data_IF_157101249931
#
_entry.id   IF_157101249931
#
_cell.length_a   1.000
_cell.length_b   1.000
_cell.length_c   1.000
_cell.angle_alpha   90.00
_cell.angle_beta   90.00
_cell.angle_gamma   90.00
#
_symmetry.space_group_name_H-M   'P 1'
#
loop_
_entity.id
_entity.type
_entity.pdbx_description
1 polymer ?
#
# COMPACT_ATOMS: atom_id res chain seq x y z
N UNK A 1 -46.88 15.66 -7.44
CA UNK A 1 -47.62 16.30 -6.30
C UNK A 1 -47.01 15.78 -5.06
N UNK A 2 -46.85 17.03 -4.25
CA UNK A 2 -46.58 16.24 -2.91
C UNK A 2 -47.39 16.53 -1.71
N UNK A 3 -47.96 15.16 -0.91
CA UNK A 3 -49.20 15.23 0.02
C UNK A 3 -48.72 16.16 1.14
N UNK A 4 -49.62 17.01 1.01
CA UNK A 4 -49.97 17.89 2.25
C UNK A 4 -49.93 17.13 3.43
N UNK A 5 -49.74 16.49 3.94
CA UNK A 5 -49.55 15.56 5.22
C UNK A 5 -48.04 15.26 5.23
N UNK A 6 -47.33 15.08 4.39
CA UNK A 6 -46.13 14.43 3.85
C UNK A 6 -45.25 15.60 4.34
N UNK A 7 -45.39 16.84 3.79
CA UNK A 7 -44.76 18.09 3.58
C UNK A 7 -44.86 18.43 5.42
N UNK A 8 -46.15 19.03 5.69
CA UNK A 8 -45.62 19.17 7.39
C UNK A 8 -44.69 18.34 8.12
N UNK A 9 -45.34 17.01 8.01
CA UNK A 9 -44.23 15.66 8.84
C UNK A 9 -42.21 15.61 7.96
N UNK A 10 -42.17 16.13 7.08
CA UNK A 10 -40.78 16.35 7.10
C UNK A 10 -40.57 17.34 7.66
N UNK A 11 -41.20 19.16 7.15
CA UNK A 11 -40.89 20.11 7.86
C UNK A 11 -40.93 19.63 9.60
N UNK A 12 -41.72 19.02 10.27
CA UNK A 12 -41.40 19.01 11.60
C UNK A 12 -40.01 18.59 11.58
N UNK A 13 -39.54 17.55 10.79
CA UNK A 13 -38.38 16.63 11.47
C UNK A 13 -37.18 17.86 11.03
N UNK A 14 -37.39 18.69 10.05
CA UNK A 14 -36.30 19.87 9.97
C UNK A 14 -35.96 20.83 11.33
N UNK A 15 -37.16 20.93 11.62
CA UNK A 15 -36.94 22.07 13.26
C UNK A 15 -37.07 21.18 14.24
N UNK A 16 -37.50 19.93 14.77
CA UNK A 16 -36.64 18.60 16.00
C UNK A 16 -35.90 17.27 14.68
N UNK A 17 -34.62 17.38 14.45
CA UNK A 17 -34.07 16.12 13.91
C UNK A 17 -34.15 15.05 15.00
N UNK A 18 -34.00 14.11 14.65
CA UNK A 18 -34.15 12.80 15.80
C UNK A 18 -32.14 12.47 16.25
N UNK A 19 -32.49 11.78 16.86
CA UNK A 19 -31.26 12.12 17.43
C UNK A 19 -30.17 10.97 16.62
N UNK A 20 -30.75 10.07 15.23
CA UNK A 20 -29.88 9.37 14.58
C UNK A 20 -29.58 10.08 13.21
N UNK A 21 -30.56 11.04 13.38
CA UNK A 21 -30.48 12.00 12.23
C UNK A 21 -28.91 13.03 13.01
N UNK A 22 -28.96 13.76 13.88
CA UNK A 22 -27.57 14.40 14.51
C UNK A 22 -26.37 13.05 14.32
N UNK A 23 -26.79 11.86 14.84
CA UNK A 23 -25.26 11.41 14.88
C UNK A 23 -24.55 11.00 13.35
N UNK A 24 -25.87 10.95 12.16
CA UNK A 24 -25.29 10.82 10.88
C UNK A 24 -24.68 12.20 10.28
N UNK A 25 -25.33 13.16 10.92
CA UNK A 25 -24.70 14.75 10.42
C UNK A 25 -23.56 14.72 10.70
N UNK A 26 -23.06 14.55 12.38
CA UNK A 26 -21.86 14.60 13.20
C UNK A 26 -20.85 13.34 12.17
N UNK A 27 -21.45 12.33 11.93
CA UNK A 27 -20.13 11.41 11.18
C UNK A 27 -19.69 12.17 10.36
N UNK A 28 -20.76 12.48 9.19
CA UNK A 28 -20.50 12.61 8.05
C UNK A 28 -19.67 14.22 7.90
N UNK A 29 -19.93 15.16 8.71
CA UNK A 29 -18.94 16.18 8.82
C UNK A 29 -17.36 15.65 9.72
N UNK A 30 -17.61 14.86 10.75
CA UNK A 30 -16.33 14.30 10.89
C UNK A 30 -15.42 13.25 9.38
N UNK A 31 -16.05 12.77 8.85
CA UNK A 31 -15.69 11.99 7.95
C UNK A 31 -15.18 12.64 6.64
N UNK A 32 -15.56 14.47 6.61
CA UNK A 32 -15.02 14.93 5.90
C UNK A 32 -13.99 15.82 6.30
N UNK A 33 -14.07 16.26 7.31
CA UNK A 33 -12.66 16.65 8.28
C UNK A 33 -11.47 15.95 7.79
N UNK A 34 -11.79 14.59 8.31
CA UNK A 34 -10.90 13.81 8.14
C UNK A 34 -9.99 13.51 6.27
N UNK A 35 -10.97 13.35 5.79
CA UNK A 35 -11.02 13.49 4.08
C UNK A 35 -9.76 14.60 3.73
N UNK A 36 -10.37 16.14 4.14
CA UNK A 36 -9.50 16.92 3.94
C UNK A 36 -8.08 16.90 4.50
N UNK A 37 -7.95 16.48 5.43
CA UNK A 37 -6.50 16.30 6.05
C UNK A 37 -5.78 14.97 4.90
N UNK A 38 -6.39 14.38 4.70
CA UNK A 38 -5.82 12.66 4.34
C UNK A 38 -6.87 12.72 2.78
N UNK A 39 -6.82 13.56 1.90
CA UNK A 39 -7.37 13.17 0.67
C UNK A 39 -7.12 11.99 0.12
N UNK A 40 -5.99 11.25 -0.22
CA UNK A 40 -5.82 9.97 -0.81
C UNK A 40 -5.69 8.67 -0.48
N UNK A 41 -6.28 9.16 0.54
CA UNK A 41 -6.55 7.52 1.69
C UNK A 41 -8.40 7.33 1.34
N UNK A 42 -8.58 5.95 0.89
CA UNK A 42 -9.96 5.37 0.79
C UNK A 42 -10.71 5.38 2.75
N UNK A 43 -12.16 4.86 2.25
CA UNK A 43 -12.96 4.56 3.58
C UNK A 43 -12.41 3.98 4.42
N UNK A 44 -12.07 2.72 3.92
CA UNK A 44 -11.39 1.96 5.07
C UNK A 44 -10.23 2.29 6.15
N UNK A 45 -9.66 3.26 5.41
CA UNK A 45 -8.44 3.87 6.23
C UNK A 45 -8.67 5.35 7.14
N UNK A 46 -9.60 6.34 6.20
CA UNK A 46 -10.29 6.65 7.02
C UNK A 46 -10.85 5.93 8.47
N UNK A 47 -11.98 5.27 8.00
CA UNK A 47 -12.27 4.32 9.53
C UNK A 47 -11.51 4.47 10.54
N UNK A 48 -10.23 3.53 10.29
CA UNK A 48 -9.17 3.22 11.33
C UNK A 48 -8.63 4.55 12.04
N UNK A 49 -8.33 5.31 11.11
CA UNK A 49 -7.62 6.69 11.45
C UNK A 49 -8.62 7.38 12.72
N UNK A 50 -10.22 7.66 12.14
CA UNK A 50 -11.18 8.01 12.58
C UNK A 50 -10.98 7.25 14.32
N UNK A 51 -11.45 5.92 14.16
CA UNK A 51 -11.33 5.01 15.45
C UNK A 51 -10.10 5.52 16.29
N UNK A 52 -8.89 5.71 15.52
CA UNK A 52 -7.69 5.78 16.26
C UNK A 52 -7.52 7.16 17.83
N UNK A 53 -7.75 8.00 16.16
CA UNK A 53 -7.97 9.56 17.04
C UNK A 53 -9.38 9.55 17.97
N UNK A 54 -10.48 9.23 17.84
CA UNK A 54 -11.72 9.75 18.32
C UNK A 54 -11.90 8.24 19.17
N UNK A 55 -11.82 6.97 19.43
CA UNK A 55 -12.55 6.36 19.67
C UNK A 55 -13.93 5.69 18.80
N UNK A 56 -14.11 6.63 17.89
CA UNK A 56 -15.54 6.33 16.94
C UNK A 56 -15.72 4.53 16.67
N UNK A 57 -16.66 3.99 17.06
CA UNK A 57 -16.55 2.20 16.32
C UNK A 57 -17.69 2.56 15.72
N UNK A 58 -17.01 2.05 14.28
CA UNK A 58 -18.12 2.18 13.46
C UNK A 58 -18.03 0.95 12.43
N UNK A 59 -18.59 -0.07 11.47
CA UNK A 59 -18.30 -0.86 10.35
C UNK A 59 -18.10 -0.17 9.28
N UNK A 60 -16.78 -0.43 8.44
CA UNK A 60 -16.94 -0.58 7.11
C UNK A 60 -17.39 -0.78 6.04
N UNK A 61 -18.64 -1.09 5.93
CA UNK A 61 -19.73 -0.51 5.27
C UNK A 61 -20.94 0.80 5.81
N UNK A 62 -20.73 0.51 7.28
CA UNK A 62 -21.64 1.81 7.28
C UNK A 62 -20.51 3.48 6.94
N UNK A 63 -18.73 3.33 7.25
CA UNK A 63 -17.79 4.11 6.93
C UNK A 63 -18.00 4.40 5.54
N UNK A 64 -18.48 3.39 4.30
CA UNK A 64 -18.34 3.21 3.09
C UNK A 64 -19.83 4.21 2.35
N UNK A 65 -20.31 3.70 3.60
CA UNK A 65 -21.86 4.53 3.00
C UNK A 65 -21.99 6.21 3.26
N UNK A 66 -20.90 6.80 4.56
CA UNK A 66 -21.07 7.69 4.86
C UNK A 66 -19.84 8.43 3.90
N UNK A 67 -18.89 7.99 3.34
CA UNK A 67 -18.32 8.53 2.20
C UNK A 67 -18.80 8.47 1.02
N UNK A 68 -19.63 7.68 0.58
CA UNK A 68 -20.71 7.43 -0.36
C UNK A 68 -21.76 8.88 -0.33
N UNK A 69 -22.27 8.92 0.84
CA UNK A 69 -23.11 10.08 0.72
C UNK A 69 -22.73 11.88 0.54
N UNK A 70 -21.43 11.41 1.65
CA UNK A 70 -20.68 13.03 1.37
C UNK A 70 -19.92 13.09 0.57
N UNK A 71 -19.91 12.62 -0.77
CA UNK A 71 -19.54 12.75 -2.63
C UNK A 71 -17.85 12.39 -2.01
N UNK A 72 -17.42 11.69 -1.29
CA UNK A 72 -15.97 11.46 -0.35
C UNK A 72 -15.27 10.31 -1.44
N UNK A 73 -14.50 10.77 -2.10
CA UNK A 73 -13.89 9.93 -3.29
C UNK A 73 -11.85 10.29 -3.10
N UNK A 74 -11.13 8.63 -2.95
CA UNK A 74 -9.71 8.99 -2.70
C UNK A 74 -9.02 9.50 -3.78
N UNK A 75 -8.82 10.36 -3.66
CA UNK A 75 -7.83 11.56 -5.10
C UNK A 75 -6.43 10.62 -5.07
N UNK A 76 -6.56 9.20 -5.42
CA UNK A 76 -4.90 8.42 -5.98
C UNK A 76 -5.13 8.77 -7.00
N UNK A 77 -3.60 9.26 -7.69
CA UNK A 77 -3.70 9.36 -8.78
C UNK A 77 -3.58 7.30 -9.64
N UNK A 78 -3.96 7.15 -9.83
CA UNK A 78 -4.12 6.17 -10.42
C UNK A 78 -3.18 5.58 -12.04
N UNK A 79 -1.76 5.41 -11.52
CA UNK A 79 -0.70 5.11 -12.80
C UNK A 79 -1.40 3.97 -14.00
N UNK A 80 -1.47 4.37 -15.25
CA UNK A 80 -1.96 3.27 -15.81
C UNK A 80 -0.75 2.29 -16.27
N UNK A 81 -1.33 0.93 -15.32
CA UNK A 81 0.04 -0.07 -15.72
C UNK A 81 0.31 0.10 -17.55
N UNK A 82 1.86 0.85 -17.67
CA UNK A 82 2.16 -0.16 -19.07
C UNK A 82 3.03 -1.22 -18.91
N UNK A 83 2.07 -2.21 -20.08
CA UNK A 83 2.98 -3.49 -19.86
C UNK A 83 4.43 -3.11 -19.91
N UNK A 84 5.32 -4.08 -19.38
CA UNK A 84 6.80 -4.26 -19.42
C UNK A 84 7.17 -4.57 -20.55
N UNK A 85 8.27 -4.65 -21.35
CA UNK A 85 8.50 -5.34 -22.02
C UNK A 85 8.74 -7.01 -21.88
N UNK A 86 9.38 -7.50 -23.41
CA UNK A 86 9.57 -9.04 -22.69
C UNK A 86 10.40 -8.89 -22.02
N UNK A 87 10.25 -10.14 -20.52
CA UNK A 87 11.41 -10.54 -19.78
C UNK A 87 12.94 -10.90 -20.58
N UNK A 88 14.10 -11.09 -20.29
CA UNK A 88 15.21 -11.34 -20.86
C UNK A 88 15.29 -12.64 -20.71
N UNK A 89 14.74 -13.56 -19.43
CA UNK A 89 14.48 -15.15 -18.48
C UNK A 89 13.55 -14.93 -17.41
N UNK A 90 12.64 -15.85 -17.92
CA UNK A 90 11.36 -16.60 -16.83
C UNK A 90 11.77 -17.84 -15.98
N UNK A 91 12.27 -17.09 -14.91
CA UNK A 91 12.45 -18.76 -13.68
C UNK A 91 11.48 -18.93 -12.78
N UNK A 92 10.85 -19.99 -12.62
CA UNK A 92 10.02 -20.89 -11.67
C UNK A 92 9.60 -20.19 -10.63
N UNK A 93 8.77 -19.83 -10.08
CA UNK A 93 8.13 -19.65 -8.72
C UNK A 93 8.60 -20.66 -7.83
N UNK A 94 9.59 -20.67 -7.45
CA UNK A 94 10.36 -21.69 -6.27
C UNK A 94 9.15 -21.65 -4.81
N UNK A 95 9.00 -20.42 -4.32
CA UNK A 95 8.37 -20.92 -3.16
C UNK A 95 7.19 -21.61 -3.54
N UNK A 96 6.44 -20.94 -4.22
CA UNK A 96 5.10 -21.88 -5.17
C UNK A 96 5.18 -23.64 -4.97
N UNK A 97 6.19 -23.65 -5.84
CA UNK A 97 6.70 -25.26 -5.84
C UNK A 97 7.24 -26.20 -4.69
N UNK A 98 7.30 -25.25 -3.76
CA UNK A 98 7.44 -26.30 -1.90
C UNK A 98 8.80 -25.75 -1.69
N UNK A 99 9.90 -25.02 -1.96
CA UNK A 99 11.01 -24.45 -1.21
C UNK A 99 10.44 -24.40 0.35
N UNK A 100 11.58 -24.92 0.67
CA UNK A 100 10.93 -25.76 2.64
C UNK A 100 12.41 -24.60 2.85
N UNK A 101 11.65 -24.00 3.30
CA UNK A 101 12.83 -22.86 4.36
C UNK A 101 13.17 -23.35 5.81
N UNK A 102 14.03 -23.55 6.05
CA UNK A 102 14.23 -24.18 7.28
C UNK A 102 14.91 -23.19 8.27
N UNK A 103 15.90 -22.36 8.19
CA UNK A 103 16.59 -21.72 8.35
C UNK A 103 16.68 -19.96 7.47
N UNK A 104 17.55 -19.63 8.44
CA UNK A 104 17.91 -17.84 7.80
C UNK A 104 18.88 -17.77 7.03
N UNK A 105 18.79 -17.20 6.07
CA UNK A 105 19.60 -17.18 4.70
C UNK A 105 19.59 -17.73 3.62
N UNK A 106 18.25 -18.86 3.68
CA UNK A 106 18.13 -19.53 2.73
C UNK A 106 17.27 -18.95 1.66
N UNK A 107 16.62 -18.31 1.71
CA UNK A 107 15.75 -17.58 1.00
C UNK A 107 15.55 -16.09 1.03
N UNK A 108 15.92 -15.16 0.19
CA UNK A 108 15.65 -13.51 0.21
C UNK A 108 15.04 -13.24 -0.86
N UNK A 109 14.22 -12.18 -0.08
CA UNK A 109 13.27 -11.72 -1.43
C UNK A 109 13.76 -10.35 -1.37
N UNK A 110 13.31 -9.47 -3.06
CA UNK A 110 13.62 -8.19 -3.35
C UNK A 110 13.17 -7.74 -3.58
N UNK A 111 13.16 -6.33 -3.29
CA UNK A 111 11.87 -5.94 -4.54
C UNK A 111 11.73 -4.58 -4.16
N UNK A 112 11.78 -3.54 -5.34
CA UNK A 112 12.54 -1.88 -5.63
C UNK A 112 10.94 -1.07 -5.67
N UNK A 113 10.89 -0.15 -4.69
CA UNK A 113 9.94 0.58 -4.82
C UNK A 113 10.32 1.98 -4.52
N UNK A 114 9.29 3.20 -5.45
CA UNK A 114 9.75 4.53 -5.23
C UNK A 114 8.94 4.91 -4.82
N UNK A 115 9.23 6.46 -4.14
CA UNK A 115 8.78 6.95 -3.46
C UNK A 115 8.99 8.25 -3.53
N UNK A 116 7.92 9.97 -2.73
CA UNK A 116 8.50 10.44 -2.56
C UNK A 116 8.91 11.19 -0.99
N UNK A 117 9.55 11.92 -0.48
CA UNK A 117 9.69 12.38 0.25
C UNK A 117 10.48 13.55 0.48
N UNK A 118 9.76 14.62 1.05
CA UNK A 118 9.77 16.27 1.07
C UNK A 118 10.08 16.83 -0.24
N UNK A 119 9.13 16.47 -1.34
CA UNK A 119 9.20 16.64 -2.73
C UNK A 119 10.15 16.05 -3.66
N UNK A 120 11.53 15.14 -2.95
CA UNK A 120 12.56 14.86 -3.71
C UNK A 120 11.72 13.17 -4.11
N UNK A 121 12.65 12.92 -5.37
CA UNK A 121 11.79 11.46 -5.38
C UNK A 121 13.34 10.45 -4.87
N UNK A 122 13.13 9.19 -4.75
CA UNK A 122 13.79 8.22 -4.48
C UNK A 122 13.34 6.67 -4.64
N UNK A 123 14.15 5.81 -4.92
CA UNK A 123 13.88 4.20 -5.43
C UNK A 123 14.95 4.01 -4.02
N UNK A 124 14.06 2.79 -3.79
CA UNK A 124 15.12 2.28 -3.07
C UNK A 124 14.76 0.52 -2.91
N UNK A 125 15.75 -0.24 -2.73
CA UNK A 125 15.78 -1.81 -3.46
C UNK A 125 16.46 -2.21 -2.02
N UNK A 126 15.57 -3.16 -1.74
CA UNK A 126 16.19 -3.77 -0.84
C UNK A 126 15.94 -5.17 -0.58
N UNK A 127 16.94 -6.23 0.38
CA UNK A 127 16.97 -8.11 0.27
C UNK A 127 16.71 -7.97 1.82
N UNK A 128 15.74 -8.83 1.56
CA UNK A 128 15.13 -9.30 3.18
C UNK A 128 14.89 -10.87 3.26
N UNK A 129 15.67 -11.41 4.21
CA UNK A 129 15.43 -12.64 4.61
C UNK A 129 14.03 -13.08 4.81
N UNK A 130 13.44 -14.30 4.10
CA UNK A 130 11.97 -14.56 4.47
C UNK A 130 12.12 -15.30 5.77
N UNK A 131 12.72 -15.97 6.10
CA UNK A 131 13.11 -16.74 7.70
C UNK A 131 12.75 -15.92 8.72
N UNK A 132 13.07 -14.65 8.58
CA UNK A 132 13.28 -13.72 9.95
C UNK A 132 12.36 -12.37 9.65
N UNK A 133 12.42 -11.76 8.76
CA UNK A 133 12.09 -10.98 8.33
C UNK A 133 13.37 -9.79 8.02
N UNK A 134 14.60 -9.93 8.57
CA UNK A 134 15.50 -8.95 8.60
C UNK A 134 16.17 -8.52 7.18
N UNK A 135 16.41 -7.16 7.17
CA UNK A 135 16.91 -6.59 5.80
C UNK A 135 18.04 -6.56 5.64
N UNK A 136 19.25 -7.50 4.64
CA UNK A 136 20.35 -7.82 5.02
C UNK A 136 21.14 -6.95 4.16
N UNK A 137 20.45 -6.22 3.04
CA UNK A 137 21.28 -5.24 2.37
C UNK A 137 20.01 -3.92 1.82
N UNK A 138 20.48 -3.04 1.70
CA UNK A 138 19.44 -2.53 0.69
C UNK A 138 20.51 -1.08 0.22
N UNK A 139 19.76 -0.51 -1.39
CA UNK A 139 20.46 0.79 -2.03
C UNK A 139 18.99 1.62 -1.63
N UNK A 140 19.84 3.24 -2.30
CA UNK A 140 19.03 4.30 -2.43
C UNK A 140 19.59 5.10 -3.35
N UNK A 141 18.81 5.41 -4.14
CA UNK A 141 19.05 6.47 -5.21
C UNK A 141 18.28 7.69 -5.48
N UNK A 142 18.33 8.49 -5.72
CA UNK A 142 17.75 9.90 -6.13
C UNK A 142 17.00 10.13 -7.69
N UNK A 143 18.01 9.03 -8.59
CA UNK A 143 17.88 9.33 -9.61
C UNK A 143 16.52 8.10 -9.93
N UNK A 144 15.66 8.71 -11.11
CA UNK A 144 14.68 7.97 -11.59
C UNK A 144 15.19 6.59 -12.72
N UNK A 145 15.13 5.85 -12.44
CA UNK A 145 15.66 4.25 -13.53
C UNK A 145 17.10 3.80 -12.69
N UNK A 146 17.18 4.52 -11.71
CA UNK A 146 18.97 4.34 -11.96
C UNK A 146 19.04 2.81 -11.19
N UNK A 147 19.85 1.99 -11.96
CA UNK A 147 20.38 0.61 -12.41
C UNK A 147 21.06 0.02 -11.27
N UNK A 148 21.78 1.12 -11.04
CA UNK A 148 22.57 1.08 -9.76
C UNK A 148 22.16 0.99 -8.31
N UNK A 149 21.04 1.20 -8.34
CA UNK A 149 20.43 0.70 -6.88
C UNK A 149 19.99 -0.78 -6.56
N UNK A 150 20.00 -1.69 -7.31
CA UNK A 150 19.66 -2.71 -7.39
C UNK A 150 21.44 -3.75 -7.41
N UNK A 151 22.26 -3.28 -8.12
CA UNK A 151 23.24 -3.62 -8.73
C UNK A 151 24.11 -3.37 -6.81
N UNK A 152 24.32 -2.35 -6.43
CA UNK A 152 24.50 -2.19 -4.85
C UNK A 152 24.13 -3.14 -3.85
N UNK A 153 22.62 -3.13 -4.09
CA UNK A 153 21.98 -3.94 -2.78
C UNK A 153 22.55 -5.29 -3.15
N UNK A 154 22.55 -5.87 -4.40
CA UNK A 154 23.23 -7.67 -4.58
C UNK A 154 24.47 -7.37 -4.37
N UNK A 155 25.27 -6.72 -4.13
CA UNK A 155 27.04 -6.66 -3.73
C UNK A 155 26.84 -6.28 -2.48
N UNK A 156 26.12 -6.13 -1.60
CA UNK A 156 25.90 -6.58 -0.40
C UNK A 156 25.53 -7.80 0.28
N UNK A 157 24.22 -8.61 -0.86
CA UNK A 157 24.20 -9.65 -0.61
C UNK A 157 25.20 -10.90 -0.72
N UNK A 158 25.96 -10.35 -1.64
CA UNK A 158 26.92 -11.68 -2.34
C UNK A 158 28.50 -11.24 -0.95
N UNK A 159 28.62 -9.91 -0.52
CA UNK A 159 29.45 -10.13 0.94
C UNK A 159 28.91 -11.22 1.68
N UNK A 160 27.17 -10.96 1.74
CA UNK A 160 26.84 -12.09 2.76
C UNK A 160 27.25 -13.73 2.85
N UNK A 161 26.90 -13.93 1.29
CA UNK A 161 27.21 -15.31 0.17
C UNK A 161 28.38 -15.82 0.72
N UNK A 162 29.45 -14.79 0.04
CA UNK A 162 30.81 -15.01 0.80
C UNK A 162 31.21 -15.53 2.08
N UNK A 163 30.67 -15.05 3.10
CA UNK A 163 30.73 -15.39 4.77
C UNK A 163 30.32 -16.70 4.93
N UNK A 164 29.65 -17.10 4.18
CA UNK A 164 28.90 -18.58 4.24
C UNK A 164 28.61 -19.07 3.23
N UNK A 165 29.98 -19.47 2.41
CA UNK A 165 30.28 -20.08 1.34
C UNK A 165 29.20 -21.72 0.85
N UNK A 166 28.96 -22.36 2.25
CA UNK A 166 28.58 -23.56 1.81
C UNK A 166 26.80 -23.66 2.31
N UNK A 167 26.37 -22.17 2.55
CA UNK A 167 24.67 -21.94 2.64
C UNK A 167 24.72 -22.17 1.04
N UNK A 168 23.24 -22.54 0.73
CA UNK A 168 22.57 -22.60 -0.53
C UNK A 168 21.65 -21.09 -0.53
N UNK A 169 21.73 -20.61 -1.05
CA UNK A 169 20.48 -19.54 -0.93
C UNK A 169 19.97 -19.07 -2.40
N UNK A 170 18.57 -18.73 -2.03
CA UNK A 170 17.75 -18.52 -3.04
C UNK A 170 17.37 -17.30 -3.41
N UNK A 171 17.39 -16.59 -4.10
CA UNK A 171 17.32 -15.02 -4.16
C UNK A 171 15.61 -15.01 -5.37
N UNK A 172 14.45 -14.58 -4.14
CA UNK A 172 13.08 -14.45 -5.31
C UNK A 172 12.94 -13.18 -5.27
N UNK A 173 12.69 -12.74 -6.38
CA UNK A 173 12.17 -11.32 -7.40
C UNK A 173 10.58 -12.05 -7.86
N UNK A 174 10.02 -10.40 -7.88
CA UNK A 174 9.06 -10.22 -8.51
C UNK A 174 9.74 -10.55 -10.54
N UNK A 175 8.50 -10.66 -11.62
CA UNK A 175 8.86 -10.44 -12.43
C UNK A 175 9.49 -9.30 -13.14
N UNK A 176 9.74 -8.36 -12.57
CA UNK A 176 9.75 -6.83 -13.01
C UNK A 176 10.71 -6.47 -13.76
N UNK A 177 10.36 -5.56 -14.84
CA UNK A 177 11.39 -5.03 -15.64
C UNK A 177 12.69 -5.17 -15.34
N UNK A 178 13.37 -5.14 -14.05
CA UNK A 178 14.66 -4.44 -13.10
C UNK A 178 15.13 -5.92 -13.25
N UNK A 179 14.41 -7.43 -12.39
CA UNK A 179 15.46 -8.17 -12.28
C UNK A 179 15.20 -9.00 -13.62
N UNK A 180 14.10 -9.05 -14.52
CA UNK A 180 14.05 -9.56 -15.61
C UNK A 180 14.92 -9.40 -16.46
N UNK A 181 15.76 -7.70 -16.42
CA UNK A 181 16.71 -7.49 -17.74
C UNK A 181 18.08 -8.28 -17.56
N UNK A 182 18.60 -8.12 -18.73
CA UNK A 182 19.93 -8.54 -19.16
C UNK A 182 20.97 -8.30 -18.42
N UNK A 183 21.11 -7.07 -17.96
CA UNK A 183 22.24 -6.15 -16.42
C UNK A 183 21.73 -7.41 -15.39
N UNK A 184 20.91 -7.76 -14.82
CA UNK A 184 20.43 -8.18 -13.61
C UNK A 184 20.82 -9.65 -13.48
N UNK A 185 21.01 -10.48 -15.05
CA UNK A 185 21.20 -11.33 -14.84
C UNK A 185 21.98 -12.01 -15.90
#
# INVERSE_FOLDING_TARGET
DINRSGFYKWKKRLEKPSDKLKTLVSNLILFKEYHSKYPSHGYRWLNAKIRLDTGLMVSDQYAHKLCKTAGIVSVSKHYRYKKPGDPYRIYPNLLLTGLDITGPLQCVVSDMTAFHLKGSYYELTLFMDLWNNEILSYSLSSRKGDRMTYIHGLEGLIELKKKNPDLEMVLHTDQGSVYSSKSFN
#
